data_IF_827754810633
#
_entry.id   IF_827754810633
#
_cell.length_a   1.000
_cell.length_b   1.000
_cell.length_c   1.000
_cell.angle_alpha   90.00
_cell.angle_beta   90.00
_cell.angle_gamma   90.00
#
_symmetry.space_group_name_H-M   'P 1'
#
loop_
_entity.id
_entity.type
_entity.pdbx_description
1 polymer ?
#
# COMPACT_ATOMS: atom_id res chain seq x y z
N UNK A 1 -17.60 -17.85 -3.74
CA UNK A 1 -17.72 -15.80 -3.53
C UNK A 1 -17.48 -15.66 -2.47
N UNK A 2 -17.00 -13.90 -2.72
CA UNK A 2 -16.27 -13.35 -1.33
C UNK A 2 -17.79 -12.47 -0.78
N UNK A 3 -18.29 -12.46 0.23
CA UNK A 3 -19.70 -11.43 0.91
C UNK A 3 -19.04 -10.78 2.33
N UNK A 4 -19.07 -9.81 2.01
CA UNK A 4 -18.74 -8.76 3.55
C UNK A 4 -19.93 -8.90 4.85
N UNK A 5 -18.76 -9.19 5.42
CA UNK A 5 -20.02 -9.21 6.78
C UNK A 5 -19.47 -8.02 7.95
N UNK A 6 -18.97 -7.21 7.74
CA UNK A 6 -18.61 -6.53 8.75
C UNK A 6 -17.52 -6.81 8.92
N UNK A 7 -17.14 -7.51 9.80
CA UNK A 7 -16.00 -7.63 10.59
C UNK A 7 -15.02 -8.60 10.21
N UNK A 8 -15.66 -9.51 8.99
CA UNK A 8 -14.85 -10.51 7.92
C UNK A 8 -15.37 -10.56 6.65
N UNK A 9 -14.42 -10.84 5.54
CA UNK A 9 -14.77 -11.35 4.48
C UNK A 9 -14.68 -12.28 3.91
N UNK A 10 -15.94 -13.08 4.25
CA UNK A 10 -16.16 -14.64 4.07
C UNK A 10 -16.04 -15.14 2.67
N UNK A 11 -14.83 -15.95 2.37
CA UNK A 11 -14.94 -16.36 1.07
C UNK A 11 -15.58 -18.20 1.46
N UNK A 12 -16.65 -18.21 0.29
CA UNK A 12 -17.53 -19.49 0.47
C UNK A 12 -16.70 -20.57 -0.83
N UNK A 13 -16.44 -21.64 -0.75
CA UNK A 13 -15.81 -22.66 -1.60
C UNK A 13 -16.72 -23.38 -1.47
N UNK A 14 -17.31 -24.45 -2.47
CA UNK A 14 -18.25 -25.35 -2.41
C UNK A 14 -17.28 -26.65 -3.39
N UNK A 15 -16.77 -27.85 -2.27
CA UNK A 15 -16.37 -28.84 -2.50
C UNK A 15 -16.92 -30.32 -2.61
N UNK A 16 -16.97 -30.81 -3.37
CA UNK A 16 -18.23 -32.61 -2.86
C UNK A 16 -19.43 -32.14 -2.29
N UNK A 17 -20.14 -31.26 -3.00
CA UNK A 17 -21.49 -30.52 -2.10
C UNK A 17 -21.47 -29.93 -0.56
N UNK A 18 -19.91 -29.84 -0.35
CA UNK A 18 -19.91 -29.00 1.08
C UNK A 18 -19.51 -28.10 0.58
N UNK A 19 -20.21 -27.31 1.73
CA UNK A 19 -20.06 -25.95 1.58
C UNK A 19 -18.74 -25.62 2.38
N UNK A 20 -17.58 -25.12 2.80
CA UNK A 20 -16.57 -24.25 3.31
C UNK A 20 -16.33 -23.12 3.47
N UNK A 21 -16.51 -22.57 4.60
CA UNK A 21 -16.33 -21.30 4.88
C UNK A 21 -14.92 -21.05 6.03
N UNK A 22 -14.34 -19.86 5.01
CA UNK A 22 -13.12 -19.00 5.24
C UNK A 22 -13.26 -17.37 5.48
N UNK A 23 -13.47 -17.42 6.68
CA UNK A 23 -13.69 -16.00 7.40
C UNK A 23 -12.28 -15.00 7.60
N UNK A 24 -11.68 -14.15 6.43
CA UNK A 24 -10.76 -13.21 6.50
C UNK A 24 -10.85 -11.39 7.28
N UNK A 25 -10.71 -11.70 8.17
CA UNK A 25 -11.11 -10.05 8.92
C UNK A 25 -10.58 -8.74 7.95
N UNK A 26 -12.00 -8.01 8.06
CA UNK A 26 -11.73 -6.97 7.08
C UNK A 26 -10.99 -5.97 7.55
N UNK A 27 -10.75 -5.76 8.89
CA UNK A 27 -9.77 -4.94 9.48
C UNK A 27 -8.84 -5.72 10.16
N UNK A 28 -7.91 -6.21 10.23
CA UNK A 28 -6.74 -7.18 11.14
C UNK A 28 -6.67 -5.57 12.19
N UNK A 29 -7.36 -6.36 13.34
CA UNK A 29 -6.54 -6.04 14.46
C UNK A 29 -5.18 -5.59 14.42
N UNK A 30 -4.89 -5.13 15.71
CA UNK A 30 -3.06 -4.54 16.04
C UNK A 30 -2.09 -5.51 15.67
N UNK A 31 -2.75 -7.14 15.92
CA UNK A 31 -1.98 -8.27 15.70
C UNK A 31 -1.72 -8.24 14.02
N UNK A 32 -2.03 -8.00 12.90
CA UNK A 32 -1.75 -7.62 11.42
C UNK A 32 -0.83 -6.20 11.44
N UNK A 33 -0.49 -5.66 12.26
CA UNK A 33 0.41 -4.71 12.18
C UNK A 33 1.98 -4.94 11.45
N UNK A 34 2.54 -6.28 12.23
CA UNK A 34 3.70 -6.87 11.32
C UNK A 34 3.98 -6.65 9.64
N UNK A 35 2.69 -7.76 9.45
CA UNK A 35 2.38 -8.00 7.93
C UNK A 35 2.54 -6.83 7.22
N UNK A 36 1.34 -5.62 7.60
CA UNK A 36 1.40 -4.39 7.12
C UNK A 36 2.73 -3.65 7.09
N UNK A 37 3.38 -3.61 8.30
CA UNK A 37 4.97 -2.96 8.17
C UNK A 37 6.09 -3.60 7.20
N UNK A 38 6.05 -4.79 7.28
CA UNK A 38 6.69 -5.62 6.31
C UNK A 38 6.32 -5.07 4.73
N UNK A 39 4.68 -5.62 4.36
CA UNK A 39 4.52 -5.03 3.51
C UNK A 39 5.13 -3.37 2.49
N UNK A 40 4.45 -2.38 3.61
CA UNK A 40 5.23 -1.10 3.68
C UNK A 40 6.89 -1.08 3.14
N UNK A 41 7.53 -1.56 4.27
CA UNK A 41 9.06 -1.77 3.96
C UNK A 41 9.18 -2.01 2.45
N UNK A 42 8.97 -2.96 1.87
CA UNK A 42 8.89 -3.23 0.52
C UNK A 42 8.73 -2.37 -0.64
N UNK A 43 7.33 -1.93 -0.21
CA UNK A 43 6.61 -0.68 -0.84
C UNK A 43 7.57 0.58 -1.04
N UNK A 44 8.56 0.89 -0.03
CA UNK A 44 9.36 2.05 0.20
C UNK A 44 10.72 1.65 0.23
N UNK A 45 10.89 0.51 -0.22
CA UNK A 45 12.29 -0.04 -1.16
C UNK A 45 12.12 0.12 -2.53
N UNK A 46 10.74 -0.04 -2.80
CA UNK A 46 10.38 -0.33 -4.16
C UNK A 46 10.24 0.74 -5.18
N UNK A 47 9.70 1.70 -4.65
CA UNK A 47 9.14 3.03 -4.89
C UNK A 47 10.66 3.91 -5.02
N UNK A 48 11.55 3.86 -4.14
CA UNK A 48 13.07 4.73 -3.91
C UNK A 48 13.72 4.37 -5.37
N UNK A 49 13.63 2.48 -5.62
CA UNK A 49 14.49 2.22 -6.39
C UNK A 49 13.60 3.25 -7.74
N UNK A 50 12.24 3.10 -8.01
CA UNK A 50 11.56 3.45 -9.19
C UNK A 50 11.55 5.27 -9.35
N UNK A 51 12.18 6.04 -8.07
CA UNK A 51 12.07 7.34 -8.39
C UNK A 51 14.04 7.16 -9.40
N UNK A 52 14.96 6.48 -8.63
CA UNK A 52 16.08 6.44 -9.03
C UNK A 52 16.41 6.26 -10.73
N UNK A 53 15.00 5.17 -11.04
CA UNK A 53 15.41 4.53 -12.09
C UNK A 53 14.58 5.40 -13.35
N UNK A 54 13.91 6.10 -12.47
CA UNK A 54 12.70 6.99 -13.74
C UNK A 54 14.04 8.02 -14.21
N UNK A 55 14.85 8.86 -13.12
CA UNK A 55 15.58 9.78 -12.95
C UNK A 55 16.66 9.53 -13.80
N UNK A 56 17.08 8.47 -14.19
CA UNK A 56 18.35 7.53 -15.35
C UNK A 56 17.25 7.80 -17.00
N UNK A 57 16.52 7.31 -16.83
CA UNK A 57 15.42 6.68 -18.18
C UNK A 57 15.16 8.12 -19.05
N UNK A 58 14.76 9.16 -18.12
CA UNK A 58 14.60 10.60 -18.52
C UNK A 58 15.57 11.50 -18.75
N UNK A 59 16.96 11.15 -18.29
CA UNK A 59 18.85 11.65 -18.60
C UNK A 59 18.26 10.90 -20.53
N UNK A 60 18.17 9.70 -20.73
CA UNK A 60 18.69 8.83 -21.58
C UNK A 60 17.86 8.82 -23.16
N UNK A 61 16.70 9.12 -23.11
CA UNK A 61 15.75 8.90 -23.84
C UNK A 61 14.89 10.32 -24.21
N UNK A 62 14.65 10.19 -25.92
CA UNK A 62 13.89 11.07 -26.55
C UNK A 62 12.33 10.80 -27.11
N UNK A 63 12.05 9.60 -26.66
CA UNK A 63 10.51 9.01 -26.83
C UNK A 63 10.49 8.34 -25.49
N UNK A 64 9.28 8.84 -24.62
CA UNK A 64 9.03 7.31 -24.39
C UNK A 64 7.35 7.31 -24.42
N UNK A 65 6.80 6.38 -24.12
CA UNK A 65 5.80 5.85 -25.24
C UNK A 65 4.50 6.14 -24.20
N UNK A 66 3.94 7.59 -24.77
CA UNK A 66 2.87 8.05 -24.18
C UNK A 66 1.78 7.30 -22.83
N UNK A 67 1.40 6.02 -23.55
CA UNK A 67 0.37 4.80 -22.74
C UNK A 67 0.60 4.54 -21.66
N UNK A 68 2.32 3.91 -21.77
CA UNK A 68 3.03 3.57 -20.46
C UNK A 68 3.27 4.52 -19.53
N UNK A 69 3.38 5.95 -19.88
CA UNK A 69 3.20 7.33 -19.10
C UNK A 69 2.40 7.42 -18.49
N UNK A 70 0.62 7.33 -19.21
CA UNK A 70 -0.05 7.10 -18.56
C UNK A 70 -0.73 6.07 -17.34
N UNK A 71 -0.84 5.19 -17.71
CA UNK A 71 -0.72 4.18 -16.77
C UNK A 71 0.30 3.88 -15.51
N UNK A 72 1.33 4.56 -15.74
CA UNK A 72 2.06 4.90 -14.51
C UNK A 72 1.53 6.12 -13.46
N UNK A 73 0.84 7.08 -14.40
CA UNK A 73 0.65 7.73 -13.58
C UNK A 73 -0.70 7.28 -12.91
N UNK A 74 -1.72 6.88 -13.67
CA UNK A 74 -2.49 6.10 -12.68
C UNK A 74 -2.43 5.15 -11.57
N UNK A 75 -1.19 4.29 -11.90
CA UNK A 75 -0.86 3.75 -10.53
C UNK A 75 -0.23 4.37 -9.67
N UNK A 76 0.87 5.10 -9.46
CA UNK A 76 0.94 6.27 -8.14
C UNK A 76 -0.17 6.60 -7.90
N UNK A 77 -1.17 7.11 -8.65
CA UNK A 77 -2.38 8.15 -8.31
C UNK A 77 -3.31 6.84 -7.14
N UNK A 78 -3.43 5.80 -7.83
CA UNK A 78 -4.21 4.80 -7.09
C UNK A 78 -2.93 4.78 -5.70
N UNK A 79 -2.15 4.43 -5.93
CA UNK A 79 -0.82 3.68 -4.55
C UNK A 79 -1.21 4.76 -3.42
N UNK A 80 -0.79 6.58 -3.93
CA UNK A 80 -1.46 7.57 -2.84
C UNK A 80 -2.34 7.37 -2.18
N UNK A 81 -4.00 6.90 -3.14
CA UNK A 81 -4.99 6.87 -2.27
C UNK A 81 -4.85 5.73 -1.54
N UNK A 82 -4.25 4.56 -1.35
CA UNK A 82 -4.04 3.25 -0.73
C UNK A 82 -3.03 3.80 0.47
N UNK A 83 -1.82 4.86 0.19
CA UNK A 83 -1.54 5.51 1.64
C UNK A 83 -2.29 6.12 2.28
N UNK A 84 -3.27 6.86 2.01
CA UNK A 84 -3.94 7.10 3.00
C UNK A 84 -5.36 6.19 3.90
N UNK A 85 -5.38 5.25 2.83
CA UNK A 85 -6.03 4.30 4.12
C UNK A 85 -5.08 3.38 4.68
N UNK A 86 -4.00 3.42 4.89
CA UNK A 86 -2.80 2.69 5.70
C UNK A 86 -2.80 3.91 6.82
N UNK A 87 -2.84 5.45 6.02
CA UNK A 87 -2.45 6.02 7.18
C UNK A 87 -3.66 6.10 8.35
N UNK A 88 -5.01 5.59 7.84
CA UNK A 88 -6.20 6.03 8.97
C UNK A 88 -6.12 4.42 10.04
N UNK A 89 -5.84 3.57 9.08
CA UNK A 89 -4.87 2.22 10.07
C UNK A 89 -4.38 2.40 11.07
N UNK A 90 -3.13 3.20 10.79
CA UNK A 90 -2.03 3.49 11.70
C UNK A 90 -2.64 4.35 12.83
N UNK A 91 -3.95 5.48 12.52
CA UNK A 91 -4.05 6.26 13.53
C UNK A 91 -5.48 5.54 13.97
N UNK A 92 -5.99 4.66 13.37
CA UNK A 92 -7.05 3.44 14.42
C UNK A 92 -6.20 3.03 15.57
N UNK A 93 -5.63 2.26 15.06
CA UNK A 93 -4.61 1.24 15.76
C UNK A 93 -4.23 2.07 16.85
N UNK A 94 -2.99 3.02 16.60
CA UNK A 94 -2.34 4.27 17.53
C UNK A 94 -3.75 4.67 18.63
N UNK A 95 -4.77 4.93 18.20
CA UNK A 95 -6.27 5.62 19.43
C UNK A 95 -5.99 4.00 19.98
N UNK A 96 -5.94 2.87 19.77
CA UNK A 96 -6.32 1.46 21.16
C UNK A 96 -5.24 1.01 21.51
N UNK A 97 -4.30 2.16 21.21
CA UNK A 97 -3.10 0.76 22.47
C UNK A 97 -2.90 1.10 23.37
N UNK A 98 -2.06 0.60 24.24
CA UNK A 98 -1.82 0.63 25.74
C UNK A 98 -0.18 0.43 25.54
N UNK A 99 0.38 -0.57 24.52
CA UNK A 99 1.38 -0.85 24.74
C UNK A 99 3.07 -0.13 24.39
N UNK A 100 3.94 0.33 24.86
CA UNK A 100 4.97 0.83 24.30
C UNK A 100 5.69 0.30 23.00
N UNK A 101 6.04 -1.53 23.15
CA UNK A 101 6.49 -1.45 21.68
C UNK A 101 5.35 -1.44 20.16
N UNK A 102 4.14 -1.93 21.05
CA UNK A 102 3.20 -1.39 19.40
C UNK A 102 3.12 0.25 19.27
N UNK A 103 3.35 1.11 20.02
CA UNK A 103 3.59 2.50 19.61
C UNK A 103 4.65 2.68 18.82
N UNK A 104 5.85 1.92 18.85
CA UNK A 104 6.82 1.93 17.85
C UNK A 104 7.02 1.77 16.57
N UNK A 105 6.25 0.47 16.47
CA UNK A 105 5.54 -0.38 15.45
C UNK A 105 4.88 1.30 14.55
N UNK A 106 3.87 1.36 15.26
CA UNK A 106 2.62 2.44 14.66
C UNK A 106 3.61 4.29 13.68
N UNK A 107 4.77 4.27 15.01
CA UNK A 107 5.51 5.44 14.40
C UNK A 107 6.60 5.10 13.14
N UNK A 108 6.81 3.90 13.04
CA UNK A 108 7.73 3.03 11.74
C UNK A 108 6.61 2.87 10.65
N UNK A 109 5.27 2.56 10.85
CA UNK A 109 4.36 2.69 9.42
C UNK A 109 3.73 4.30 9.08
N UNK A 110 3.69 5.26 10.35
CA UNK A 110 3.84 6.87 9.49
C UNK A 110 4.98 6.65 9.16
N UNK A 111 6.17 6.53 9.26
CA UNK A 111 7.88 7.30 9.01
C UNK A 111 7.24 6.81 7.07
N UNK A 112 7.32 5.16 6.68
CA UNK A 112 7.13 4.27 5.84
C UNK A 112 5.98 5.17 5.08
N UNK A 113 4.67 5.29 5.04
CA UNK A 113 3.70 5.70 4.78
C UNK A 113 4.26 7.14 3.95
N UNK A 114 4.83 8.12 4.89
CA UNK A 114 4.98 9.46 4.50
C UNK A 114 6.36 9.09 3.44
N UNK A 115 6.94 8.06 3.05
CA UNK A 115 8.63 7.90 2.67
C UNK A 115 8.00 7.68 1.11
N UNK A 116 6.66 6.51 1.14
CA UNK A 116 6.56 5.86 -0.17
C UNK A 116 5.67 7.02 -0.77
N UNK A 117 4.92 8.17 0.09
CA UNK A 117 3.88 9.04 -0.85
C UNK A 117 4.42 10.52 -1.04
N UNK A 118 5.81 10.12 -0.62
CA UNK A 118 7.12 11.14 -1.22
C UNK A 118 8.13 10.86 -2.73
N UNK A 119 7.89 9.71 -2.30
CA UNK A 119 8.72 9.11 -3.55
C UNK A 119 7.48 8.73 -4.84
N UNK A 120 6.25 8.83 -4.44
CA UNK A 120 5.01 8.89 -5.69
C UNK A 120 5.08 10.02 -6.15
N UNK A 121 4.80 10.75 -5.15
CA UNK A 121 5.28 12.16 -5.66
C UNK A 121 6.06 13.02 -6.41
N UNK A 122 6.88 12.55 -6.02
CA UNK A 122 8.45 12.64 -7.14
C UNK A 122 8.45 12.21 -8.32
N UNK A 123 7.91 10.56 -7.97
CA UNK A 123 7.70 9.90 -9.62
C UNK A 123 6.61 10.46 -10.39
N UNK A 124 5.25 11.08 -10.15
CA UNK A 124 4.20 11.82 -10.64
C UNK A 124 5.07 13.19 -11.09
N UNK A 125 6.02 13.91 -10.60
CA UNK A 125 6.28 14.88 -11.21
C UNK A 125 6.75 14.69 -12.73
N UNK A 126 8.43 14.09 -12.34
CA UNK A 126 8.96 13.83 -12.93
C UNK A 126 8.30 12.93 -14.51
N UNK A 127 6.76 12.65 -14.35
CA UNK A 127 5.95 12.22 -15.59
C UNK A 127 5.44 12.71 -15.83
N UNK A 128 4.77 13.24 -15.37
CA UNK A 128 3.95 14.99 -15.77
C UNK A 128 4.69 16.15 -16.14
N UNK A 129 5.92 16.74 -15.40
CA UNK A 129 6.72 17.68 -15.93
C UNK A 129 7.53 17.06 -16.56
N UNK A 130 8.11 15.82 -17.08
CA UNK A 130 9.14 15.56 -17.69
C UNK A 130 9.12 15.61 -19.57
#
# INVERSE_FOLDING_TARGET
MLVNQGRYDVLTVTINDKEEKHEFPIFPGIEGMPLVLQELMTMQSDTAAQVNELKKRMSCFDSVIEEEVMTLIATYRVQRADMMGYHRRFSHWRDTISNPLESQGIALGFQLIYDINANAKTILSLLCEG
#
